data_IF_808671654362
#
_entry.id   IF_808671654362
#
_cell.length_a   1.000
_cell.length_b   1.000
_cell.length_c   1.000
_cell.angle_alpha   90.00
_cell.angle_beta   90.00
_cell.angle_gamma   90.00
#
_symmetry.space_group_name_H-M   'P 1'
#
loop_
_entity.id
_entity.type
_entity.pdbx_description
1 polymer ?
#
# COMPACT_ATOMS: atom_id res chain seq x y z
N UNK A 1 17.13 28.64 4.51
CA UNK A 1 15.87 27.98 4.14
C UNK A 1 14.76 28.17 5.66
N UNK A 2 13.57 28.75 5.00
CA UNK A 2 12.84 28.61 6.09
C UNK A 2 11.41 27.12 5.78
N UNK A 3 10.76 26.53 6.52
CA UNK A 3 9.72 25.71 6.03
C UNK A 3 8.91 26.67 5.75
N UNK A 4 8.16 26.01 4.79
CA UNK A 4 6.59 26.54 4.05
C UNK A 4 5.67 25.50 4.82
N UNK A 5 4.65 26.05 4.67
CA UNK A 5 3.44 25.14 4.61
C UNK A 5 2.78 25.58 3.61
N UNK A 6 3.17 25.01 2.34
CA UNK A 6 2.06 24.67 1.34
C UNK A 6 1.29 23.16 1.21
N UNK A 7 0.09 23.62 0.62
CA UNK A 7 -0.66 22.15 0.89
C UNK A 7 -2.06 22.64 0.04
N UNK A 8 -2.64 21.65 -0.34
CA UNK A 8 -4.19 21.45 -0.52
C UNK A 8 -4.49 20.63 0.99
N UNK A 9 -4.88 21.55 1.63
CA UNK A 9 -6.21 21.29 2.77
C UNK A 9 -7.42 20.99 2.73
N UNK A 10 -7.58 20.04 2.79
CA UNK A 10 -9.07 19.12 2.57
C UNK A 10 -9.50 18.91 3.38
N UNK A 11 -10.47 19.28 3.71
CA UNK A 11 -11.58 18.46 4.82
C UNK A 11 -11.60 16.65 4.33
N UNK A 12 -11.43 15.84 5.24
CA UNK A 12 -11.51 14.49 4.75
C UNK A 12 -12.96 13.87 4.84
N UNK A 13 -13.55 13.40 4.03
CA UNK A 13 -15.04 12.72 4.58
C UNK A 13 -15.08 12.24 5.28
N UNK A 14 -16.15 11.70 6.33
CA UNK A 14 -16.58 10.99 7.32
C UNK A 14 -15.67 9.82 7.28
N UNK A 15 -16.02 8.97 6.09
CA UNK A 15 -15.37 7.52 5.72
C UNK A 15 -13.85 7.58 5.94
N UNK A 16 -13.30 8.79 5.50
CA UNK A 16 -11.66 8.66 5.08
C UNK A 16 -10.81 9.54 6.08
N UNK A 17 -11.39 9.75 7.67
CA UNK A 17 -10.63 10.27 8.84
C UNK A 17 -9.87 8.96 9.01
N UNK A 18 -8.59 9.73 9.36
CA UNK A 18 -7.81 8.65 9.99
C UNK A 18 -8.31 7.23 10.68
N UNK A 19 -8.75 7.61 11.71
CA UNK A 19 -9.58 6.57 12.93
C UNK A 19 -9.75 5.41 11.51
N UNK A 20 -11.11 6.14 10.65
CA UNK A 20 -11.85 4.85 9.89
C UNK A 20 -10.87 4.41 8.79
N UNK A 21 -9.87 5.03 7.77
CA UNK A 21 -8.96 4.66 7.43
C UNK A 21 -8.23 3.10 7.88
N UNK A 22 -7.40 3.65 9.08
CA UNK A 22 -6.67 2.79 10.18
C UNK A 22 -7.90 1.41 10.57
N UNK A 23 -9.47 1.70 10.49
CA UNK A 23 -10.18 0.54 11.14
C UNK A 23 -10.50 -0.04 10.00
N UNK A 24 -10.55 0.57 8.99
CA UNK A 24 -10.81 -0.43 7.73
C UNK A 24 -9.59 -1.55 7.17
N UNK A 25 -8.33 -0.80 7.36
CA UNK A 25 -7.07 -1.40 7.43
C UNK A 25 -6.94 -2.75 8.29
N UNK A 26 -7.30 -2.40 9.08
CA UNK A 26 -7.31 -3.29 10.83
C UNK A 26 -8.58 -4.50 10.77
N UNK A 27 -9.55 -3.95 9.97
CA UNK A 27 -10.29 -4.85 9.43
C UNK A 27 -9.80 -6.20 8.27
N UNK A 28 -9.48 -5.27 7.34
CA UNK A 28 -8.83 -6.23 6.22
C UNK A 28 -7.58 -7.33 7.00
N UNK A 29 -6.87 -6.81 7.90
CA UNK A 29 -5.99 -7.57 8.38
C UNK A 29 -6.60 -8.87 9.17
N UNK A 30 -7.14 -8.24 9.62
CA UNK A 30 -8.32 -9.62 10.38
C UNK A 30 -9.20 -10.65 9.15
N UNK A 31 -9.57 -10.14 8.05
CA UNK A 31 -10.17 -10.83 7.15
C UNK A 31 -8.96 -11.62 6.26
N UNK A 32 -8.30 -10.63 6.11
CA UNK A 32 -6.82 -12.06 5.31
C UNK A 32 -6.23 -13.14 6.57
N UNK A 33 -6.42 -12.77 7.75
CA UNK A 33 -6.14 -13.47 8.85
C UNK A 33 -6.65 -14.90 9.10
N UNK A 34 -7.83 -14.37 8.80
CA UNK A 34 -8.72 -15.67 8.67
C UNK A 34 -9.02 -16.52 6.96
N UNK A 35 -7.89 -15.84 6.19
CA UNK A 35 -7.92 -16.49 5.04
C UNK A 35 -9.44 -16.06 4.14
N UNK A 36 -9.59 -15.32 4.41
CA UNK A 36 -10.54 -14.90 3.89
C UNK A 36 -10.27 -13.45 2.75
N UNK A 37 -9.87 -14.28 1.66
CA UNK A 37 -9.02 -13.23 0.64
C UNK A 37 -9.77 -12.26 -0.22
N UNK A 38 -11.28 -12.52 -0.67
CA UNK A 38 -11.76 -11.99 -1.03
C UNK A 38 -12.62 -11.01 -0.42
N UNK A 39 -12.87 -11.20 0.75
CA UNK A 39 -13.07 -10.34 1.79
C UNK A 39 -12.61 -8.48 1.75
N UNK A 40 -10.78 -9.44 2.19
CA UNK A 40 -9.82 -8.28 2.48
C UNK A 40 -9.81 -7.68 1.12
N UNK A 41 -9.81 -8.57 0.23
CA UNK A 41 -9.45 -7.44 -0.94
C UNK A 41 -10.75 -6.03 -1.66
N UNK A 42 -11.71 -6.74 -0.98
CA UNK A 42 -13.18 -6.27 -1.33
C UNK A 42 -12.93 -4.48 -0.26
N UNK A 43 -12.33 -5.09 1.03
CA UNK A 43 -11.94 -3.87 2.06
C UNK A 43 -10.90 -3.06 1.37
N UNK A 44 -9.95 -3.62 0.86
CA UNK A 44 -8.94 -2.51 0.51
C UNK A 44 -9.09 -1.85 -1.00
N UNK A 45 -9.35 -2.61 -1.73
CA UNK A 45 -10.21 -2.14 -3.04
C UNK A 45 -11.00 -0.49 -2.84
N UNK A 46 -11.61 -1.15 -1.76
CA UNK A 46 -12.70 -0.01 -1.91
C UNK A 46 -12.09 1.28 -0.53
N UNK A 47 -11.02 0.79 0.24
CA UNK A 47 -10.09 1.95 1.26
C UNK A 47 -9.58 2.66 -0.12
N UNK A 48 -8.52 2.23 -0.85
CA UNK A 48 -8.09 3.32 -2.27
C UNK A 48 -8.89 3.78 -2.95
N UNK A 49 -10.31 2.89 -3.02
CA UNK A 49 -10.96 4.02 -4.04
C UNK A 49 -11.35 5.18 -3.39
N UNK A 50 -11.81 5.19 -2.33
CA UNK A 50 -12.60 6.05 -1.58
C UNK A 50 -11.82 7.00 -0.89
N UNK A 51 -10.43 6.83 -0.58
CA UNK A 51 -9.36 7.49 0.76
C UNK A 51 -8.22 8.09 0.45
N UNK A 52 -7.89 7.32 -0.80
CA UNK A 52 -6.24 7.34 -1.87
C UNK A 52 -5.59 9.21 -1.60
N UNK A 53 -6.91 9.88 -2.00
CA UNK A 53 -6.27 11.30 -2.29
C UNK A 53 -6.30 11.90 -0.82
N UNK A 54 -6.60 11.00 0.26
CA UNK A 54 -6.22 11.72 1.40
C UNK A 54 -5.52 10.78 2.43
N UNK A 55 -5.12 9.90 1.95
CA UNK A 55 -3.61 9.22 2.28
C UNK A 55 -2.57 9.49 2.34
N UNK A 56 -1.26 9.69 3.57
CA UNK A 56 0.16 9.78 3.22
C UNK A 56 0.40 8.75 2.23
N UNK A 57 1.34 8.95 1.50
CA UNK A 57 1.71 8.05 0.65
C UNK A 57 2.50 6.65 0.89
N UNK A 58 3.28 6.79 2.21
CA UNK A 58 3.95 5.92 2.64
C UNK A 58 2.13 4.68 3.08
N UNK A 59 1.45 5.14 3.81
CA UNK A 59 0.45 4.79 4.39
C UNK A 59 -0.53 4.18 2.95
N UNK A 60 -0.54 4.55 1.90
CA UNK A 60 -0.89 4.10 0.78
C UNK A 60 -0.26 3.15 0.16
N UNK A 61 1.09 3.03 0.11
CA UNK A 61 2.00 2.13 -0.35
C UNK A 61 1.78 1.02 0.15
N UNK A 62 1.82 1.11 1.74
CA UNK A 62 1.48 -0.55 2.66
C UNK A 62 -0.14 -0.74 2.29
N UNK A 63 -0.92 0.25 2.26
CA UNK A 63 -2.11 -0.47 1.90
C UNK A 63 -2.22 -1.21 0.46
N UNK A 64 -1.58 -0.58 -0.55
CA UNK A 64 -1.48 -1.57 -1.56
C UNK A 64 -0.27 -2.54 -1.45
N UNK A 65 0.76 -2.87 -1.03
CA UNK A 65 1.21 -3.98 -0.46
C UNK A 65 0.59 -5.05 0.10
N UNK A 66 -0.50 -4.30 1.18
CA UNK A 66 -1.32 -5.65 1.91
C UNK A 66 -2.41 -6.23 0.66
N UNK A 67 -3.01 -5.22 -0.19
CA UNK A 67 -3.76 -5.54 -1.29
C UNK A 67 -2.59 -6.62 -2.44
N UNK A 68 -1.16 -6.43 -2.31
CA UNK A 68 -0.76 -7.24 -3.59
C UNK A 68 -0.96 -8.35 -2.83
N UNK A 69 0.11 -8.92 -1.78
CA UNK A 69 -0.41 -9.89 -0.71
C UNK A 69 -1.73 -11.03 -0.59
N UNK A 70 -2.56 -9.81 -0.61
CA UNK A 70 -4.02 -10.71 -0.78
C UNK A 70 -4.56 -11.37 -1.99
N UNK A 71 -4.07 -10.31 -3.19
CA UNK A 71 -4.04 -11.09 -4.53
C UNK A 71 -3.18 -12.37 -4.83
N UNK A 72 -2.12 -11.84 -4.64
CA UNK A 72 -1.06 -12.99 -3.97
C UNK A 72 -2.16 -14.52 -3.92
N UNK A 73 -2.58 -14.48 -2.37
CA UNK A 73 -3.00 -15.47 -1.99
C UNK A 73 -4.35 -15.73 -2.59
N UNK A 74 -5.18 -15.00 -3.20
CA UNK A 74 -6.09 -15.65 -4.48
C UNK A 74 -5.49 -16.10 -5.41
N UNK A 75 -4.29 -16.11 -6.10
CA UNK A 75 -4.01 -16.96 -6.98
C UNK A 75 -3.65 -15.90 -7.62
N UNK A 76 -4.22 -14.63 -8.09
CA UNK A 76 -4.04 -13.29 -8.94
C UNK A 76 -3.02 -12.92 -9.34
N UNK A 77 -1.52 -13.38 -9.49
CA UNK A 77 -0.82 -12.58 -9.32
C UNK A 77 -0.25 -11.66 -10.60
N UNK A 78 -1.12 -11.56 -11.42
CA UNK A 78 -1.09 -10.26 -12.50
C UNK A 78 -1.50 -8.93 -11.55
N UNK A 79 -2.91 -9.35 -11.32
CA UNK A 79 -3.11 -8.15 -10.15
C UNK A 79 -2.26 -8.13 -9.06
N UNK A 80 -1.58 -8.53 -8.65
CA UNK A 80 -0.51 -8.64 -7.64
C UNK A 80 0.43 -7.59 -8.24
N UNK A 81 0.85 -7.92 -8.91
CA UNK A 81 2.09 -7.08 -9.60
C UNK A 81 1.50 -6.10 -10.16
N UNK A 82 0.31 -5.78 -10.31
CA UNK A 82 -0.34 -4.37 -11.12
C UNK A 82 -0.34 -3.63 -9.95
N UNK A 83 -0.68 -3.90 -8.87
CA UNK A 83 -1.07 -3.01 -7.74
C UNK A 83 0.49 -2.80 -6.62
N UNK A 84 1.42 -3.23 -6.86
CA UNK A 84 3.15 -2.89 -6.64
C UNK A 84 3.94 -2.62 -7.48
N UNK A 85 2.88 -2.53 -8.85
CA UNK A 85 4.10 -1.21 -9.70
C UNK A 85 3.53 0.21 -9.67
N UNK A 86 2.33 0.12 -8.66
CA UNK A 86 2.07 1.47 -8.27
C UNK A 86 2.84 2.28 -7.15
N UNK A 87 3.94 1.75 -6.85
CA UNK A 87 4.26 1.60 -5.26
C UNK A 87 5.88 2.47 -5.69
N UNK A 88 6.13 3.36 -4.94
CA UNK A 88 7.02 4.20 -4.69
C UNK A 88 8.56 3.08 -4.77
N UNK A 89 8.41 2.05 -4.10
CA UNK A 89 9.51 1.39 -4.04
C UNK A 89 9.97 0.18 -5.03
N UNK A 90 8.61 0.08 -6.10
CA UNK A 90 9.39 -0.74 -7.14
C UNK A 90 9.61 0.75 -8.45
N UNK A 91 8.85 2.05 -8.12
CA UNK A 91 9.25 3.14 -9.26
C UNK A 91 10.89 3.35 -8.60
N UNK A 92 11.01 3.41 -7.36
CA UNK A 92 12.44 3.85 -6.99
C UNK A 92 13.28 2.44 -7.31
N UNK A 93 13.45 1.10 -8.02
CA UNK A 93 14.03 0.09 -8.90
C UNK A 93 14.06 0.38 -10.35
N UNK A 94 13.26 0.81 -10.79
CA UNK A 94 13.17 1.13 -11.77
C UNK A 94 14.19 2.56 -12.31
N UNK A 95 14.13 3.40 -11.80
CA UNK A 95 14.35 4.87 -11.83
C UNK A 95 15.58 5.21 -10.61
N UNK A 96 16.46 4.68 -10.58
CA UNK A 96 17.82 5.34 -10.51
C UNK A 96 18.10 6.89 -9.69
N UNK A 97 16.99 7.95 -10.24
CA UNK A 97 17.30 9.10 -10.06
C UNK A 97 16.47 9.28 -9.01
N UNK A 98 15.42 9.13 -8.62
CA UNK A 98 14.43 8.83 -7.49
C UNK A 98 14.87 8.42 -5.80
N UNK A 99 15.75 9.57 -5.50
CA UNK A 99 16.00 9.26 -4.46
C UNK A 99 15.71 10.31 -2.84
N UNK A 100 14.94 9.76 -2.08
CA UNK A 100 13.51 9.84 -1.24
C UNK A 100 15.17 10.96 -0.09
N UNK A 101 14.45 12.17 0.35
CA UNK A 101 14.86 13.06 1.50
C UNK A 101 15.13 11.76 2.26
N UNK A 102 16.39 12.33 3.33
CA UNK A 102 16.47 11.15 4.45
C UNK A 102 15.15 10.50 5.42
N UNK A 103 14.34 11.61 5.79
CA UNK A 103 13.59 11.26 6.45
C UNK A 103 12.37 10.39 5.87
N UNK A 104 12.04 11.06 4.92
CA UNK A 104 11.67 9.94 4.02
C UNK A 104 11.93 8.47 3.79
N UNK A 105 12.95 8.44 3.05
CA UNK A 105 13.50 7.02 3.49
C UNK A 105 13.61 6.36 4.36
N UNK A 106 13.88 7.25 5.65
CA UNK A 106 13.98 6.30 6.76
C UNK A 106 12.76 5.66 7.55
N UNK A 107 11.68 6.76 7.44
CA UNK A 107 10.41 6.26 7.56
C UNK A 107 9.67 4.60 6.68
N UNK A 108 10.22 5.01 5.29
CA UNK A 108 9.52 4.10 4.35
C UNK A 108 11.00 2.63 4.01
N UNK A 109 11.25 2.82 5.46
CA UNK A 109 12.62 1.34 5.04
C UNK A 109 11.42 0.43 5.41
N UNK A 110 10.89 0.18 6.17
CA UNK A 110 9.87 -1.26 6.46
C UNK A 110 8.84 -1.50 5.64
N UNK A 111 7.91 -0.65 4.73
CA UNK A 111 7.20 -0.09 4.05
C UNK A 111 7.90 -1.14 2.27
N UNK A 112 9.22 -0.38 2.19
CA UNK A 112 9.77 -1.05 0.95
C UNK A 112 10.43 -1.98 0.72
N UNK A 113 10.82 -2.63 1.94
CA UNK A 113 11.10 -3.84 2.26
C UNK A 113 9.63 -4.84 1.98
N UNK A 114 8.86 -5.03 2.16
CA UNK A 114 7.74 -5.54 2.71
C UNK A 114 6.82 -5.45 0.89
N UNK A 115 7.32 -4.83 0.23
CA UNK A 115 6.91 -4.38 -1.35
C UNK A 115 7.68 -5.26 -2.23
N UNK A 116 9.13 -5.29 -1.57
CA UNK A 116 9.79 -6.17 -2.64
C UNK A 116 10.22 -7.20 -1.99
N UNK A 117 10.07 -7.62 -1.12
CA UNK A 117 9.58 -9.37 -0.93
C UNK A 117 8.18 -9.98 -1.28
N UNK A 118 7.37 -8.94 -1.14
CA UNK A 118 5.78 -9.18 -2.00
C UNK A 118 6.43 -9.64 -3.77
N UNK A 119 6.80 -8.70 -4.01
CA UNK A 119 7.60 -8.74 -5.46
C UNK A 119 8.10 -9.95 -5.51
N UNK A 120 9.27 -10.39 -4.80
CA UNK A 120 10.04 -11.64 -4.91
C UNK A 120 9.11 -12.95 -5.07
N UNK A 121 7.83 -12.49 -4.31
CA UNK A 121 6.96 -14.00 -4.12
C UNK A 121 6.29 -14.48 -4.82
N UNK A 122 5.96 -13.43 -6.62
CA UNK A 122 5.50 -13.92 -7.38
C UNK A 122 6.22 -14.43 -8.11
N UNK A 123 7.80 -13.94 -8.19
CA UNK A 123 8.75 -14.58 -9.00
C UNK A 123 9.42 -15.73 -8.76
N UNK A 124 9.00 -16.25 -7.26
CA UNK A 124 9.29 -17.61 -6.71
C UNK A 124 8.20 -18.65 -7.53
N UNK A 125 8.64 -19.90 -8.02
CA UNK A 125 7.47 -20.86 -8.52
C UNK A 125 6.97 -21.32 -7.62
N UNK A 126 5.33 -21.08 -7.60
CA UNK A 126 5.01 -21.45 -6.24
C UNK A 126 4.50 -22.79 -5.78
N UNK A 127 5.09 -23.39 -4.97
CA UNK A 127 4.75 -24.66 -4.22
C UNK A 127 3.30 -24.31 -3.46
N UNK A 128 2.14 -24.60 -4.80
CA UNK A 128 0.91 -24.46 -4.01
C UNK A 128 0.68 -26.23 -2.74
#
# INVERSE_FOLDING_TARGET
MRAMFDGDYRRAPAACTDRQRQARIGHAHKEYAAKDYDAARTTLRSLLADCDPFMDWIERDKARSDLAVTEYHRGDNAQCLAVLFETTAITAQRDASLILPPCDADNYVSTSKAILYNQMLRQAPGKH
#
